data_IF_393396129593
#
_entry.id   IF_393396129593
#
_cell.length_a   1.000
_cell.length_b   1.000
_cell.length_c   1.000
_cell.angle_alpha   90.00
_cell.angle_beta   90.00
_cell.angle_gamma   90.00
#
_symmetry.space_group_name_H-M   'P 1'
#
loop_
_entity.id
_entity.type
_entity.pdbx_description
1 polymer ?
#
# COMPACT_ATOMS: atom_id res chain seq x y z
N UNK A 1 35.60 -44.13 48.12
CA UNK A 1 35.94 -43.14 48.28
C UNK A 1 36.69 -42.61 46.49
N UNK A 2 36.84 -43.07 45.86
CA UNK A 2 37.60 -43.17 44.61
C UNK A 2 36.71 -43.34 43.11
N UNK A 3 35.24 -43.93 43.52
CA UNK A 3 34.20 -44.31 42.20
C UNK A 3 33.08 -43.48 42.20
N UNK A 4 32.71 -42.37 42.79
CA UNK A 4 32.02 -41.02 42.97
C UNK A 4 31.65 -40.34 41.64
N UNK A 5 33.27 -39.81 40.96
CA UNK A 5 33.17 -38.87 40.15
C UNK A 5 32.41 -39.30 38.57
N UNK A 6 32.38 -41.02 38.24
CA UNK A 6 32.34 -40.93 36.94
C UNK A 6 30.95 -41.50 36.31
N UNK A 7 29.94 -41.23 37.31
CA UNK A 7 28.91 -41.74 36.97
C UNK A 7 28.08 -40.45 36.61
N UNK A 8 28.20 -39.16 37.26
CA UNK A 8 27.75 -38.02 37.07
C UNK A 8 27.75 -37.49 35.13
N UNK A 9 28.86 -37.82 34.75
CA UNK A 9 29.08 -37.84 33.40
C UNK A 9 28.38 -38.28 32.44
N UNK A 10 28.07 -39.65 32.98
CA UNK A 10 26.92 -40.51 31.75
C UNK A 10 25.42 -40.64 32.41
N UNK A 11 24.82 -40.05 33.04
CA UNK A 11 23.58 -40.05 33.74
C UNK A 11 23.26 -38.58 32.77
N UNK A 12 23.97 -37.61 32.72
CA UNK A 12 23.65 -35.90 31.97
C UNK A 12 23.47 -36.57 30.10
N UNK A 13 23.96 -37.48 29.71
CA UNK A 13 23.80 -37.81 28.29
C UNK A 13 22.52 -39.22 28.29
N UNK A 14 22.18 -39.46 29.27
CA UNK A 14 21.02 -40.33 28.87
C UNK A 14 19.74 -40.50 29.18
N UNK A 15 19.35 -38.70 29.70
CA UNK A 15 18.29 -38.20 30.11
C UNK A 15 17.85 -36.88 29.44
N UNK A 16 18.39 -36.89 27.83
CA UNK A 16 17.93 -36.34 26.52
C UNK A 16 16.40 -36.97 26.38
N UNK A 17 15.07 -36.53 27.09
CA UNK A 17 13.89 -36.51 27.75
C UNK A 17 12.84 -36.49 26.01
N UNK A 18 13.42 -37.57 24.96
CA UNK A 18 13.10 -36.68 23.78
C UNK A 18 11.11 -37.21 23.70
N UNK A 19 10.23 -37.28 24.93
CA UNK A 19 9.60 -36.93 25.27
C UNK A 19 8.72 -35.24 26.03
N UNK A 20 9.58 -34.60 26.16
CA UNK A 20 9.29 -33.54 26.68
C UNK A 20 9.37 -32.63 25.74
N UNK A 21 10.41 -32.51 24.59
CA UNK A 21 10.49 -32.05 23.49
C UNK A 21 9.42 -31.73 22.79
N UNK A 22 9.05 -33.40 22.48
CA UNK A 22 7.72 -33.30 21.82
C UNK A 22 6.50 -32.79 22.06
N UNK A 23 5.87 -33.25 23.60
CA UNK A 23 5.02 -32.46 23.97
C UNK A 23 5.15 -31.00 23.97
N UNK A 24 6.06 -30.33 24.03
CA UNK A 24 6.38 -28.62 23.72
C UNK A 24 5.88 -28.62 22.08
N UNK A 25 6.58 -29.31 21.45
CA UNK A 25 6.32 -29.43 20.47
C UNK A 25 4.68 -29.30 19.65
N UNK A 26 3.79 -29.86 20.45
CA UNK A 26 2.79 -29.77 19.84
C UNK A 26 1.80 -28.99 20.62
N UNK A 27 1.86 -28.21 21.75
CA UNK A 27 1.54 -27.09 22.13
C UNK A 27 1.36 -26.28 21.60
N UNK A 28 2.97 -26.46 20.91
CA UNK A 28 3.31 -24.58 20.07
C UNK A 28 2.66 -24.58 18.69
N UNK A 29 2.36 -26.21 18.21
CA UNK A 29 1.39 -26.85 16.90
C UNK A 29 0.03 -26.17 17.26
N UNK A 30 -0.60 -26.72 18.41
CA UNK A 30 -2.25 -26.62 18.54
C UNK A 30 -1.96 -24.92 18.62
N UNK A 31 -1.04 -24.23 18.88
CA UNK A 31 -1.66 -22.63 19.45
C UNK A 31 -1.31 -22.35 17.95
N UNK A 32 -0.12 -22.59 17.02
CA UNK A 32 -0.18 -22.41 15.60
C UNK A 32 -1.42 -22.43 14.83
N UNK A 33 -1.63 -23.48 14.93
CA UNK A 33 -3.33 -23.98 13.87
C UNK A 33 -4.21 -23.09 14.33
N UNK A 34 -4.59 -22.81 15.32
CA UNK A 34 -5.13 -21.26 16.22
C UNK A 34 -5.06 -20.12 15.22
N UNK A 35 -3.88 -19.66 15.22
CA UNK A 35 -3.60 -18.37 14.54
C UNK A 35 -3.57 -18.61 13.07
N UNK A 36 -3.59 -20.07 12.46
CA UNK A 36 -4.00 -20.15 11.05
C UNK A 36 -5.23 -20.00 10.65
N UNK A 37 -6.01 -20.41 11.99
CA UNK A 37 -7.63 -20.16 11.19
C UNK A 37 -8.23 -18.89 11.88
N UNK A 38 -7.60 -18.37 12.53
CA UNK A 38 -7.40 -16.67 12.65
C UNK A 38 -7.20 -15.97 11.77
N UNK A 39 -6.01 -15.88 11.04
CA UNK A 39 -5.67 -14.96 9.81
C UNK A 39 -6.64 -15.88 8.92
N UNK A 40 -7.25 -16.88 8.94
CA UNK A 40 -7.67 -17.20 7.57
C UNK A 40 -9.16 -16.68 7.61
N UNK A 41 -9.89 -16.46 8.78
CA UNK A 41 -10.73 -15.87 8.79
C UNK A 41 -10.59 -13.80 8.88
N UNK A 42 -9.75 -13.36 9.22
CA UNK A 42 -9.24 -12.08 8.88
C UNK A 42 -8.92 -12.16 7.45
N UNK A 43 -8.28 -12.95 6.64
CA UNK A 43 -8.02 -12.96 5.53
C UNK A 43 -9.68 -13.13 4.40
N UNK A 44 -10.70 -13.33 4.95
CA UNK A 44 -11.64 -13.89 4.31
C UNK A 44 -12.33 -12.10 4.30
N UNK A 45 -12.17 -11.54 5.61
CA UNK A 45 -12.76 -10.46 6.18
C UNK A 45 -12.07 -9.33 5.10
N UNK A 46 -10.69 -9.42 4.94
CA UNK A 46 -9.84 -8.73 3.62
C UNK A 46 -10.53 -8.58 2.10
N UNK A 47 -10.76 -9.98 2.26
CA UNK A 47 -11.13 -10.19 0.64
C UNK A 47 -12.44 -9.69 0.09
N UNK A 48 -13.65 -9.77 1.24
CA UNK A 48 -15.32 -9.14 1.60
C UNK A 48 -14.98 -7.37 1.51
N UNK A 49 -13.80 -7.05 1.86
CA UNK A 49 -13.10 -5.38 2.03
C UNK A 49 -13.39 -5.11 0.59
N UNK A 50 -15.01 -5.32 -0.02
CA UNK A 50 -14.96 -4.51 -1.38
C UNK A 50 -15.35 -2.93 -0.81
N UNK A 51 -14.96 -2.27 -2.16
CA UNK A 51 -14.46 -0.68 -2.56
C UNK A 51 -16.17 -0.07 -2.57
N UNK A 52 -16.62 -1.17 -2.23
CA UNK A 52 -18.29 -0.33 -2.67
C UNK A 52 -19.21 0.08 -0.55
N UNK A 53 -18.19 -0.37 0.41
CA UNK A 53 -19.15 -0.66 1.56
C UNK A 53 -18.85 1.46 1.74
N UNK A 54 -19.76 1.91 1.96
CA UNK A 54 -20.48 2.99 2.34
C UNK A 54 -19.83 3.40 3.97
N UNK A 55 -19.39 4.49 4.60
CA UNK A 55 -19.09 4.51 5.82
C UNK A 55 -20.90 5.21 6.49
N UNK A 56 -20.92 4.14 7.76
CA UNK A 56 -21.93 4.95 8.66
C UNK A 56 -21.95 6.36 9.19
N UNK A 57 -20.69 6.68 9.29
CA UNK A 57 -20.29 8.02 9.60
C UNK A 57 -18.55 8.50 9.11
N UNK A 58 -18.88 9.94 8.82
CA UNK A 58 -17.59 10.45 8.33
C UNK A 58 -16.43 10.59 9.32
N UNK A 59 -16.79 12.13 10.27
CA UNK A 59 -15.70 12.15 11.40
C UNK A 59 -15.53 10.71 12.10
N UNK A 60 -14.50 10.99 13.43
CA UNK A 60 -14.42 10.45 14.79
C UNK A 60 -15.68 10.32 14.80
N UNK A 61 -16.43 9.27 15.08
CA UNK A 61 -17.78 8.68 15.94
C UNK A 61 -17.18 8.06 17.14
N UNK A 62 -17.79 8.40 18.66
CA UNK A 62 -16.97 7.38 19.41
C UNK A 62 -16.76 6.03 19.49
N UNK A 63 -18.55 5.51 18.88
CA UNK A 63 -18.35 4.21 18.77
C UNK A 63 -17.37 3.27 18.03
N UNK A 64 -17.42 4.08 16.99
CA UNK A 64 -16.32 3.85 15.96
C UNK A 64 -15.07 3.78 16.37
N UNK A 65 -14.52 4.90 16.88
CA UNK A 65 -13.02 5.51 17.00
C UNK A 65 -12.61 4.63 18.62
N UNK A 66 -13.72 4.08 19.29
CA UNK A 66 -13.48 3.32 20.66
C UNK A 66 -13.13 1.74 20.23
N UNK A 67 -13.99 1.56 19.13
CA UNK A 67 -13.69 -0.13 18.43
C UNK A 67 -12.39 -0.05 17.80
N UNK A 68 -11.86 1.45 17.35
CA UNK A 68 -10.64 0.84 17.11
C UNK A 68 -9.51 1.16 17.90
N UNK A 69 -9.55 2.01 18.92
CA UNK A 69 -8.84 2.27 19.83
C UNK A 69 -8.49 0.35 20.88
N UNK A 70 -9.72 -0.02 21.18
CA UNK A 70 -9.97 -1.27 21.63
C UNK A 70 -8.87 -2.39 20.81
N UNK A 71 -8.98 -2.69 19.71
CA UNK A 71 -7.71 -2.73 18.29
C UNK A 71 -6.48 -2.59 18.64
N UNK A 72 -6.23 -1.64 18.87
CA UNK A 72 -4.69 -1.08 18.94
C UNK A 72 -4.63 -1.67 20.37
N UNK A 73 -4.92 -1.33 21.56
CA UNK A 73 -4.64 -1.85 23.03
C UNK A 73 -4.93 -3.27 22.81
N UNK A 74 -5.47 -3.93 21.61
CA UNK A 74 -4.88 -5.42 22.32
C UNK A 74 -3.54 -5.97 21.31
N UNK A 75 -3.30 -5.26 20.25
CA UNK A 75 -1.77 -5.53 19.83
C UNK A 75 -0.96 -5.21 20.66
N UNK A 76 -1.14 -3.77 21.39
CA UNK A 76 -0.24 -3.77 22.48
C UNK A 76 -0.01 -4.91 23.65
N UNK A 77 -1.15 -5.38 23.99
CA UNK A 77 -0.85 -6.92 24.78
C UNK A 77 -0.67 -7.72 24.10
N UNK A 78 -0.63 -7.94 22.46
CA UNK A 78 0.04 -8.68 22.15
C UNK A 78 1.90 -8.77 21.86
N UNK A 79 1.89 -7.17 21.86
CA UNK A 79 3.68 -6.95 21.82
C UNK A 79 4.07 -7.43 23.09
N UNK A 80 3.25 -7.26 24.16
CA UNK A 80 4.05 -7.59 25.64
C UNK A 80 4.10 -9.05 26.07
N UNK A 81 2.71 -10.25 25.32
CA UNK A 81 3.11 -11.39 25.67
C UNK A 81 4.09 -12.25 24.31
N UNK A 82 3.75 -11.47 23.62
CA UNK A 82 5.10 -12.11 22.49
C UNK A 82 6.52 -12.16 23.16
N UNK A 83 6.73 -11.04 23.75
CA UNK A 83 7.97 -10.79 24.54
C UNK A 83 8.22 -11.66 25.78
N UNK A 84 7.08 -11.97 26.55
CA UNK A 84 6.93 -12.91 27.66
C UNK A 84 7.35 -14.14 26.84
N UNK A 85 6.88 -14.49 25.92
CA UNK A 85 6.83 -16.09 25.07
C UNK A 85 8.45 -16.29 24.72
N UNK A 86 9.01 -14.96 24.05
CA UNK A 86 10.68 -14.94 23.85
C UNK A 86 11.22 -15.43 24.81
N UNK A 87 11.10 -14.20 25.98
CA UNK A 87 12.00 -14.51 27.50
C UNK A 87 11.70 -16.57 27.96
N UNK A 88 10.60 -16.41 28.16
CA UNK A 88 10.15 -18.03 28.72
C UNK A 88 10.64 -19.06 28.10
N UNK A 89 10.59 -18.80 26.63
CA UNK A 89 11.66 -19.88 25.89
C UNK A 89 12.63 -20.07 25.40
N UNK A 90 13.46 -19.26 26.04
CA UNK A 90 14.99 -18.80 26.12
C UNK A 90 15.09 -20.02 27.36
N UNK A 91 14.64 -19.57 28.34
CA UNK A 91 14.45 -19.99 29.71
C UNK A 91 14.32 -21.53 30.08
N UNK A 92 14.22 -22.24 29.28
CA UNK A 92 14.20 -24.06 29.05
C UNK A 92 12.49 -24.59 30.04
N UNK A 93 11.45 -23.87 29.68
CA UNK A 93 10.58 -23.57 30.50
C UNK A 93 9.94 -24.81 30.32
N UNK A 94 8.67 -25.27 31.65
CA UNK A 94 7.82 -26.57 31.28
C UNK A 94 7.22 -26.59 30.41
N UNK A 95 6.58 -27.24 30.31
CA UNK A 95 5.27 -27.86 29.20
C UNK A 95 4.14 -27.18 29.38
N UNK A 96 3.92 -27.26 30.78
CA UNK A 96 2.59 -26.24 31.45
C UNK A 96 2.94 -24.95 31.43
N UNK A 97 3.99 -24.14 31.71
CA UNK A 97 4.49 -23.17 31.25
C UNK A 97 3.78 -22.28 29.97
N UNK A 98 4.83 -23.18 28.74
CA UNK A 98 4.34 -22.71 27.51
C UNK A 98 3.07 -23.00 27.59
N UNK A 99 2.54 -23.63 27.60
CA UNK A 99 0.64 -24.23 27.32
C UNK A 99 0.41 -22.72 28.10
N UNK A 100 -0.31 -22.35 29.27
CA UNK A 100 -0.75 -21.18 30.10
C UNK A 100 0.04 -19.91 29.41
N UNK A 101 0.83 -19.87 28.68
CA UNK A 101 1.47 -18.27 28.02
C UNK A 101 1.04 -18.61 26.33
N UNK A 102 0.81 -19.96 25.43
CA UNK A 102 0.29 -20.12 24.30
C UNK A 102 -1.27 -19.82 24.64
N UNK A 103 -1.98 -20.71 25.72
CA UNK A 103 -3.02 -19.67 25.89
C UNK A 103 -3.53 -18.49 25.62
N UNK A 104 -2.58 -17.88 26.72
CA UNK A 104 -3.01 -16.24 27.06
C UNK A 104 -3.04 -15.51 25.81
N UNK A 105 -1.99 -15.92 24.86
CA UNK A 105 -1.89 -15.53 23.70
C UNK A 105 -3.11 -15.33 22.32
N UNK A 106 -3.39 -17.02 22.87
CA UNK A 106 -4.35 -17.33 21.86
C UNK A 106 -5.55 -16.46 22.00
N UNK A 107 -5.75 -16.23 23.42
CA UNK A 107 -7.16 -15.33 23.85
C UNK A 107 -7.00 -14.40 23.48
N UNK A 108 -5.52 -13.57 23.13
CA UNK A 108 -5.39 -11.57 23.07
C UNK A 108 -5.49 -11.80 21.34
N UNK A 109 -5.11 -12.75 20.74
CA UNK A 109 -5.46 -12.88 19.40
C UNK A 109 -6.70 -13.14 18.90
N UNK A 110 -7.70 -13.88 19.61
CA UNK A 110 -9.40 -13.88 19.35
C UNK A 110 -9.99 -12.87 19.96
N UNK A 111 -9.20 -11.97 20.95
CA UNK A 111 -9.97 -10.60 20.91
C UNK A 111 -9.22 -9.74 19.91
N UNK A 112 -8.31 -9.68 19.60
CA UNK A 112 -7.99 -8.95 18.52
C UNK A 112 -8.82 -8.72 17.43
N UNK A 113 -9.21 -10.28 16.71
CA UNK A 113 -9.90 -10.60 15.61
C UNK A 113 -11.84 -10.31 16.40
N UNK A 114 -11.89 -10.36 17.49
CA UNK A 114 -13.71 -9.57 17.65
C UNK A 114 -13.88 -8.67 18.15
N UNK A 115 -12.58 -7.26 18.72
CA UNK A 115 -12.89 -6.20 18.04
C UNK A 115 -12.23 -5.76 16.64
N UNK A 116 -11.67 -6.20 15.79
CA UNK A 116 -11.91 -5.96 14.31
C UNK A 116 -13.27 -6.22 13.86
N UNK A 117 -13.60 -7.47 14.18
CA UNK A 117 -15.17 -7.56 13.46
C UNK A 117 -16.11 -6.61 14.04
N UNK A 118 -16.19 -6.12 15.27
CA UNK A 118 -16.65 -4.87 16.30
C UNK A 118 -16.67 -3.54 14.76
N UNK A 119 -15.03 -3.40 14.79
CA UNK A 119 -15.11 -2.37 13.64
C UNK A 119 -15.77 -2.00 12.77
N UNK A 120 -15.84 -3.73 12.09
CA UNK A 120 -16.10 -3.90 10.74
C UNK A 120 -17.84 -3.64 10.64
N UNK A 121 -18.30 -4.33 11.69
CA UNK A 121 -20.01 -3.60 11.90
C UNK A 121 -20.12 -2.68 12.39
N UNK A 122 -19.45 -1.70 12.57
CA UNK A 122 -19.60 -0.13 13.30
C UNK A 122 -19.83 0.83 11.93
N UNK A 123 -19.51 0.45 11.22
CA UNK A 123 -19.57 1.26 9.59
C UNK A 123 -18.49 2.17 9.70
N UNK A 124 -17.40 1.32 9.67
CA UNK A 124 -16.18 1.48 9.26
C UNK A 124 -16.54 1.40 7.44
N UNK A 125 -15.72 2.34 6.68
CA UNK A 125 -15.71 2.10 4.83
C UNK A 125 -14.56 1.41 4.43
N UNK A 126 -15.10 1.59 3.44
CA UNK A 126 -13.86 0.01 3.00
C UNK A 126 -12.39 0.33 2.81
N UNK A 127 -12.20 1.99 3.05
CA UNK A 127 -10.44 2.10 3.12
C UNK A 127 -9.80 1.69 4.48
N UNK A 128 -11.04 2.35 5.76
CA UNK A 128 -10.19 1.93 6.97
C UNK A 128 -10.64 0.38 7.48
N UNK A 129 -11.82 -0.44 6.75
CA UNK A 129 -11.51 -1.67 6.80
C UNK A 129 -10.24 -2.48 6.16
N UNK A 130 -9.99 -2.27 5.46
CA UNK A 130 -8.71 -2.77 4.21
C UNK A 130 -7.54 -2.32 4.84
N UNK A 131 -7.25 -0.84 6.16
CA UNK A 131 -6.57 -0.65 6.48
C UNK A 131 -6.55 -1.52 8.06
N UNK A 132 -6.83 -1.73 8.53
CA UNK A 132 -7.43 -2.56 9.90
C UNK A 132 -7.16 -3.86 9.78
N UNK A 133 -8.08 -4.62 8.84
CA UNK A 133 -7.99 -5.90 8.36
C UNK A 133 -6.76 -6.11 7.94
N UNK A 134 -5.72 -5.64 7.06
CA UNK A 134 -4.34 -5.67 6.72
C UNK A 134 -3.62 -5.89 7.66
N UNK A 135 -3.71 -4.30 8.30
CA UNK A 135 -2.47 -4.55 9.85
C UNK A 135 -2.83 -5.76 10.59
N UNK A 136 -4.11 -5.98 10.71
CA UNK A 136 -4.50 -7.57 11.51
C UNK A 136 -3.58 -8.81 10.94
N UNK A 137 -4.02 -8.75 9.62
CA UNK A 137 -3.10 -9.73 8.57
C UNK A 137 -2.51 -10.28 8.71
N UNK A 138 -1.70 -9.00 8.75
CA UNK A 138 0.27 -8.79 8.85
C UNK A 138 0.51 -8.92 10.40
N UNK A 139 0.22 -8.21 11.33
CA UNK A 139 0.26 -9.16 12.67
C UNK A 139 0.14 -10.22 12.91
N UNK A 140 -0.60 -11.26 12.47
CA UNK A 140 -1.03 -12.60 12.41
C UNK A 140 -0.29 -13.65 12.09
N UNK A 141 -0.15 -12.87 10.88
CA UNK A 141 1.29 -13.76 9.85
C UNK A 141 3.09 -13.66 10.47
N UNK A 142 3.65 -12.21 10.96
CA UNK A 142 4.37 -12.02 11.65
C UNK A 142 4.48 -12.84 13.01
N UNK A 143 3.45 -13.26 13.95
CA UNK A 143 3.19 -14.09 15.03
C UNK A 143 3.27 -15.97 14.36
N UNK A 144 2.65 -16.30 13.32
CA UNK A 144 2.77 -17.53 12.79
C UNK A 144 4.50 -17.74 12.00
N UNK A 145 4.89 -16.53 11.84
CA UNK A 145 6.53 -16.74 11.83
C UNK A 145 7.27 -17.19 12.78
N UNK A 146 7.12 -16.25 14.24
CA UNK A 146 7.77 -16.23 15.56
C UNK A 146 7.88 -17.18 15.67
N UNK A 147 6.57 -18.41 15.55
CA UNK A 147 5.57 -19.54 16.20
C UNK A 147 6.25 -20.60 15.75
N UNK A 148 6.63 -20.44 14.48
CA UNK A 148 7.06 -21.12 13.01
C UNK A 148 8.75 -21.43 13.69
N UNK A 149 9.57 -20.47 14.08
CA UNK A 149 10.77 -19.96 14.46
C UNK A 149 11.05 -20.92 16.02
N UNK A 150 10.40 -20.73 16.63
CA UNK A 150 10.13 -21.36 17.87
C UNK A 150 10.00 -23.05 18.33
N UNK A 151 9.64 -23.22 17.34
CA UNK A 151 9.34 -24.66 17.17
C UNK A 151 10.39 -25.11 16.27
N UNK A 152 10.92 -24.60 15.09
CA UNK A 152 12.07 -25.24 14.32
C UNK A 152 13.52 -25.21 15.03
N UNK A 153 13.48 -24.30 16.05
CA UNK A 153 14.44 -23.46 16.40
C UNK A 153 15.62 -23.89 17.67
N UNK A 154 13.97 -23.69 18.42
CA UNK A 154 14.44 -23.19 19.87
C UNK A 154 13.54 -22.21 20.64
N UNK A 155 14.12 -21.79 21.96
CA UNK A 155 14.09 -20.09 21.88
C UNK A 155 15.39 -19.29 22.10
N UNK A 156 16.45 -20.04 22.09
CA UNK A 156 17.28 -19.08 22.20
C UNK A 156 17.96 -18.80 20.41
N UNK A 157 17.47 -18.96 19.29
CA UNK A 157 17.98 -18.79 18.31
C UNK A 157 18.20 -17.37 18.02
N UNK A 158 18.64 -16.99 16.96
CA UNK A 158 19.09 -15.33 17.33
C UNK A 158 17.29 -15.25 15.85
N UNK A 159 17.10 -15.84 15.30
CA UNK A 159 16.09 -15.45 14.59
C UNK A 159 15.09 -15.55 15.26
N UNK A 160 15.04 -16.23 16.18
CA UNK A 160 13.52 -15.80 17.54
C UNK A 160 13.43 -14.22 17.29
N UNK A 161 14.49 -13.94 18.27
CA UNK A 161 14.86 -12.61 18.81
C UNK A 161 14.07 -11.22 17.62
N UNK A 162 15.09 -11.80 16.17
CA UNK A 162 14.50 -10.73 14.64
C UNK A 162 12.91 -11.14 14.68
N UNK A 163 12.41 -12.33 14.82
CA UNK A 163 11.13 -12.68 14.11
C UNK A 163 9.99 -11.81 15.33
N UNK A 164 10.57 -12.09 17.04
CA UNK A 164 9.87 -11.30 17.77
C UNK A 164 9.92 -9.17 17.25
N UNK A 165 10.86 -9.07 17.50
CA UNK A 165 11.08 -7.35 16.34
C UNK A 165 10.07 -6.93 15.25
N UNK A 166 10.31 -8.19 14.31
CA UNK A 166 9.55 -7.84 13.11
C UNK A 166 8.03 -7.90 13.55
N UNK A 167 7.74 -9.07 14.74
CA UNK A 167 6.13 -8.81 15.47
C UNK A 167 5.64 -7.47 16.12
N UNK A 168 7.00 -6.81 16.65
CA UNK A 168 6.58 -5.78 17.58
C UNK A 168 6.21 -4.42 16.09
N UNK A 169 6.87 -4.08 15.16
CA UNK A 169 6.51 -3.32 14.35
C UNK A 169 5.54 -3.63 13.37
N UNK A 170 5.31 -4.84 13.26
CA UNK A 170 3.36 -5.15 13.08
C UNK A 170 2.62 -4.89 13.95
N UNK A 171 2.98 -4.81 15.60
CA UNK A 171 2.08 -3.90 16.37
C UNK A 171 2.45 -2.85 16.74
N UNK A 172 3.25 -1.79 16.09
CA UNK A 172 3.15 -0.56 15.85
C UNK A 172 2.53 0.29 14.77
N UNK A 173 2.46 -0.51 13.65
CA UNK A 173 1.83 -0.37 12.19
C UNK A 173 0.45 -0.41 12.39
N UNK A 174 -0.20 -1.22 13.72
CA UNK A 174 -1.80 -1.61 14.15
C UNK A 174 -1.65 -0.15 14.75
N UNK A 175 -0.97 0.43 15.67
CA UNK A 175 -1.29 1.89 16.19
C UNK A 175 -1.24 3.01 15.05
N UNK A 176 -0.57 2.95 13.92
CA UNK A 176 -0.66 4.34 12.91
C UNK A 176 -1.97 3.77 12.05
N UNK A 177 -2.66 3.02 12.03
CA UNK A 177 -3.92 3.24 11.46
C UNK A 177 -5.00 3.96 11.79
N UNK A 178 -5.64 4.64 10.62
CA UNK A 178 -6.61 5.90 10.10
C UNK A 178 -7.84 5.59 11.86
N UNK A 179 -7.54 6.38 12.59
CA UNK A 179 -8.56 6.62 13.58
C UNK A 179 -10.18 6.62 13.09
N UNK A 180 -10.72 6.83 11.96
CA UNK A 180 -11.46 7.31 11.48
C UNK A 180 -11.92 7.04 9.74
N UNK A 181 -13.03 7.41 9.20
CA UNK A 181 -12.94 7.03 7.46
C UNK A 181 -12.60 8.16 6.91
N UNK A 182 -13.03 9.69 7.46
CA UNK A 182 -12.13 10.47 6.65
C UNK A 182 -10.63 10.71 6.48
N UNK A 183 -9.99 9.84 7.43
CA UNK A 183 -8.77 9.86 7.80
C UNK A 183 -7.80 8.79 6.63
N UNK A 184 -8.44 7.82 7.09
CA UNK A 184 -8.54 6.58 5.93
C UNK A 184 -9.01 7.06 4.20
N UNK A 185 -9.85 7.60 3.79
CA UNK A 185 -10.06 7.54 2.21
C UNK A 185 -9.18 8.85 2.22
N UNK A 186 -8.79 9.93 3.04
CA UNK A 186 -7.53 11.25 2.48
C UNK A 186 -6.27 10.01 2.42
N UNK A 187 -6.35 9.51 3.36
CA UNK A 187 -4.92 8.52 3.21
C UNK A 187 -4.77 8.29 1.84
N UNK A 188 -5.67 7.22 1.25
CA UNK A 188 -6.15 6.40 0.24
C UNK A 188 -5.72 7.52 -1.39
N UNK A 189 -6.49 8.57 -1.28
CA UNK A 189 -6.27 9.60 -2.41
C UNK A 189 -4.82 10.23 -2.59
N UNK A 190 -4.53 10.48 -1.08
CA UNK A 190 -2.82 10.88 -1.54
C UNK A 190 -2.10 10.06 -1.70
N UNK A 191 -2.30 8.55 -1.39
CA UNK A 191 -1.20 7.48 -1.63
C UNK A 191 -1.38 7.05 -3.55
N UNK A 192 -2.40 7.23 -3.62
CA UNK A 192 -2.86 7.12 -5.14
C UNK A 192 -2.45 8.65 -6.04
N UNK A 193 -2.12 9.18 -5.67
CA UNK A 193 -1.76 11.00 -5.98
C UNK A 193 -0.08 10.80 -6.65
N UNK A 194 0.47 9.89 -4.93
CA UNK A 194 1.92 9.94 -4.88
C UNK A 194 2.26 8.26 -5.70
N UNK A 195 1.55 7.35 -5.91
CA UNK A 195 1.35 6.52 -6.79
C UNK A 195 1.86 6.88 -8.31
N UNK A 196 0.86 7.46 -8.47
CA UNK A 196 0.70 8.40 -9.97
C UNK A 196 2.30 9.10 -10.15
N UNK A 197 2.19 9.80 -9.33
CA UNK A 197 3.81 10.66 -9.69
C UNK A 197 4.90 9.87 -9.25
N UNK A 198 5.30 8.60 -8.56
CA UNK A 198 6.22 7.95 -8.62
C UNK A 198 6.43 7.88 -10.10
N UNK A 199 5.44 6.97 -10.79
CA UNK A 199 5.01 6.21 -12.32
C UNK A 199 5.65 7.42 -13.44
N UNK A 200 5.40 8.56 -12.69
CA UNK A 200 5.48 10.04 -13.89
C UNK A 200 6.92 10.19 -13.74
N UNK A 201 7.71 10.32 -12.50
CA UNK A 201 8.77 10.82 -12.26
C UNK A 201 9.85 9.33 -12.82
N UNK A 202 9.80 8.12 -13.02
CA UNK A 202 10.30 7.02 -13.60
C UNK A 202 10.21 6.82 -14.78
N UNK A 203 9.16 6.78 -15.56
CA UNK A 203 9.03 7.21 -16.58
C UNK A 203 9.37 8.45 -17.54
N UNK A 204 9.77 9.98 -16.72
CA UNK A 204 10.15 10.67 -17.10
C UNK A 204 11.44 10.57 -17.06
N UNK A 205 12.40 9.59 -16.39
CA UNK A 205 13.77 9.45 -16.18
C UNK A 205 14.20 8.78 -17.13
N UNK A 206 13.32 7.55 -17.49
CA UNK A 206 13.74 6.59 -19.16
C UNK A 206 13.51 7.32 -20.22
N UNK A 207 12.53 8.55 -20.50
CA UNK A 207 12.27 9.37 -21.52
C UNK A 207 13.63 10.18 -21.34
N UNK A 208 14.28 10.55 -20.26
CA UNK A 208 15.15 11.50 -20.42
C UNK A 208 16.84 10.75 -21.43
N UNK A 209 16.87 9.60 -20.47
CA UNK A 209 17.93 8.76 -20.79
C UNK A 209 17.84 8.69 -22.26
N UNK A 210 16.75 7.98 -22.91
CA UNK A 210 16.54 7.10 -24.13
C UNK A 210 16.23 8.67 -25.06
N UNK A 211 16.04 9.97 -24.74
CA UNK A 211 16.44 11.39 -25.55
C UNK A 211 18.29 11.35 -25.82
N UNK A 212 18.79 11.31 -24.88
CA UNK A 212 20.45 11.06 -25.24
C UNK A 212 21.12 10.21 -26.00
N UNK A 213 20.50 8.95 -25.94
CA UNK A 213 21.31 7.91 -26.87
C UNK A 213 20.08 6.90 -26.93
N UNK A 214 19.08 7.20 -27.55
CA UNK A 214 17.70 6.41 -28.52
C UNK A 214 18.15 5.06 -28.83
N UNK A 215 17.51 4.09 -28.35
CA UNK A 215 18.16 2.48 -29.31
C UNK A 215 17.70 2.90 -30.71
N UNK A 216 18.65 1.83 -31.51
CA UNK A 216 18.83 1.45 -32.70
C UNK A 216 18.14 0.30 -32.89
N UNK A 217 16.93 0.50 -33.13
CA UNK A 217 15.91 -0.81 -33.90
C UNK A 217 16.87 -1.51 -34.83
N UNK A 218 17.47 -2.48 -34.90
CA UNK A 218 18.71 -3.06 -35.90
C UNK A 218 18.08 -3.40 -37.01
N UNK A 219 17.89 -2.81 -38.15
CA UNK A 219 18.13 -3.43 -39.28
C UNK A 219 18.48 -4.43 -39.29
N UNK A 220 18.78 -5.90 -40.49
CA UNK A 220 19.51 -6.90 -40.88
C UNK A 220 20.77 -6.47 -41.01
N UNK A 221 21.54 -6.86 -39.66
CA UNK A 221 22.93 -7.64 -39.53
C UNK A 221 23.22 -7.93 -40.58
N UNK A 222 22.98 -7.84 -42.11
CA UNK A 222 23.38 -8.66 -43.51
C UNK A 222 23.92 -7.90 -44.20
N UNK A 223 25.42 -7.20 -43.35
CA UNK A 223 26.68 -6.46 -44.92
C UNK A 223 28.02 -6.77 -43.64
N UNK A 224 27.83 -7.83 -43.00
CA UNK A 224 29.29 -8.10 -42.75
C UNK A 224 29.46 -9.26 -43.05
N UNK A 225 29.47 -9.89 -44.34
CA UNK A 225 30.06 -10.71 -44.86
C UNK A 225 30.70 -10.37 -46.32
N UNK A 226 31.86 -10.76 -46.23
CA UNK A 226 32.81 -10.70 -47.32
C UNK A 226 33.12 -9.33 -47.85
N UNK A 227 34.01 -8.51 -47.31
CA UNK A 227 35.48 -7.96 -47.89
C UNK A 227 36.53 -8.14 -46.68
N UNK A 228 37.55 -9.21 -47.06
CA UNK A 228 38.71 -9.50 -47.38
C UNK A 228 39.79 -8.88 -46.59
N UNK A 229 40.56 -8.90 -45.22
CA UNK A 229 41.87 -9.04 -45.01
C UNK A 229 41.82 -9.06 -43.60
N UNK A 230 42.32 -9.98 -42.94
CA UNK A 230 42.78 -10.31 -41.46
C UNK A 230 43.93 -9.34 -41.15
N UNK A 231 44.08 -8.67 -40.11
CA UNK A 231 45.39 -7.95 -39.41
C UNK A 231 45.61 -9.28 -38.09
N UNK A 232 46.55 -9.51 -37.68
CA UNK A 232 46.78 -10.78 -36.23
C UNK A 232 46.13 -9.79 -35.17
N UNK A 233 45.74 -10.68 -34.58
CA UNK A 233 44.95 -10.11 -33.32
C UNK A 233 46.28 -10.02 -32.12
N UNK A 234 46.02 -8.70 -31.62
CA UNK A 234 46.32 -8.57 -30.37
C UNK A 234 45.23 -8.86 -29.01
N UNK A 235 45.96 -9.63 -28.15
CA UNK A 235 45.23 -10.64 -27.19
C UNK A 235 44.55 -9.67 -25.98
N UNK A 236 44.87 -8.64 -26.00
CA UNK A 236 44.35 -7.59 -24.26
C UNK A 236 43.07 -6.94 -24.93
N UNK A 237 42.74 -6.54 -25.58
CA UNK A 237 41.14 -6.02 -26.24
C UNK A 237 39.94 -6.28 -26.28
N UNK A 238 39.56 -8.02 -25.90
CA UNK A 238 38.90 -9.32 -26.20
C UNK A 238 37.95 -8.99 -24.67
N UNK A 239 37.88 -8.27 -23.51
CA UNK A 239 36.91 -7.99 -22.48
C UNK A 239 36.51 -6.74 -22.67
N UNK A 240 36.49 -5.91 -23.51
CA UNK A 240 36.01 -4.42 -23.19
C UNK A 240 34.78 -4.71 -24.25
N UNK A 241 34.44 -5.49 -25.34
CA UNK A 241 33.18 -5.26 -26.18
C UNK A 241 31.85 -6.51 -25.68
N UNK A 242 32.45 -7.08 -24.99
CA UNK A 242 31.20 -8.19 -24.34
C UNK A 242 30.08 -7.17 -23.00
N UNK A 243 30.47 -5.91 -22.84
CA UNK A 243 29.72 -5.37 -22.12
C UNK A 243 29.26 -3.82 -22.88
N UNK A 244 29.09 -4.02 -23.49
CA UNK A 244 28.19 -3.62 -24.28
C UNK A 244 26.92 -3.61 -24.51
N UNK A 245 25.65 -4.06 -23.59
CA UNK A 245 25.46 -2.83 -22.68
C UNK A 245 24.23 -2.37 -22.26
N UNK A 246 23.21 -3.31 -22.03
CA UNK A 246 21.57 -2.62 -22.14
C UNK A 246 20.81 -1.76 -22.67
N UNK A 247 21.01 -2.07 -23.93
CA UNK A 247 20.89 -1.38 -25.35
C UNK A 247 18.97 -1.50 -25.22
N UNK A 248 18.21 -2.37 -24.33
CA UNK A 248 17.17 -2.94 -24.33
C UNK A 248 16.56 -2.10 -23.31
N UNK A 249 17.21 -1.45 -22.37
CA UNK A 249 16.48 -0.41 -21.52
C UNK A 249 16.37 0.92 -21.80
N UNK A 250 16.34 1.02 -23.26
CA UNK A 250 16.01 2.32 -23.78
C UNK A 250 15.14 2.22 -24.69
N UNK A 251 14.24 3.47 -24.88
CA UNK A 251 13.32 3.58 -25.84
C UNK A 251 13.49 3.62 -27.38
N UNK A 252 13.36 3.18 -28.20
CA UNK A 252 13.02 3.64 -30.00
C UNK A 252 12.73 4.70 -29.91
N UNK A 253 13.45 5.46 -30.81
CA UNK A 253 11.95 6.60 -31.65
C UNK A 253 11.04 6.44 -31.48
N UNK A 254 10.00 5.87 -31.87
CA UNK A 254 8.61 5.24 -31.69
C UNK A 254 8.48 5.43 -30.42
N UNK A 255 8.69 4.21 -29.20
CA UNK A 255 8.18 4.12 -28.18
C UNK A 255 8.48 5.09 -27.16
N UNK A 256 9.57 6.20 -28.04
CA UNK A 256 9.82 7.21 -27.35
C UNK A 256 8.92 8.94 -27.02
N UNK A 257 7.74 8.80 -28.43
CA UNK A 257 7.33 9.64 -28.59
C UNK A 257 5.64 9.08 -28.11
N UNK A 258 5.50 7.64 -27.94
CA UNK A 258 4.53 6.64 -26.81
C UNK A 258 4.23 6.97 -25.25
N UNK A 259 5.78 6.94 -25.02
CA UNK A 259 5.92 7.21 -23.61
C UNK A 259 5.92 8.87 -23.18
N UNK A 260 6.21 9.84 -23.68
CA UNK A 260 6.16 10.83 -23.57
C UNK A 260 4.41 11.61 -23.42
N UNK A 261 3.80 10.65 -24.47
CA UNK A 261 2.36 10.39 -24.32
C UNK A 261 1.29 10.85 -23.49
N UNK A 262 2.26 8.79 -22.60
CA UNK A 262 1.85 8.28 -21.45
C UNK A 262 1.99 9.32 -20.34
N UNK A 263 3.09 9.85 -19.98
CA UNK A 263 3.41 10.72 -19.53
C UNK A 263 2.65 12.25 -18.97
N UNK A 264 2.44 12.87 -20.32
CA UNK A 264 1.29 13.67 -20.46
C UNK A 264 -0.32 13.62 -19.61
N UNK A 265 -0.57 12.18 -20.15
CA UNK A 265 -2.08 11.80 -19.96
C UNK A 265 -1.87 10.93 -18.29
N UNK A 266 -0.70 10.70 -17.90
CA UNK A 266 -0.53 10.37 -16.19
C UNK A 266 -0.64 11.80 -15.41
N UNK A 267 -0.25 12.57 -15.59
CA UNK A 267 -0.03 14.22 -15.27
C UNK A 267 -1.67 14.38 -15.10
N UNK A 268 -2.31 14.39 -16.36
CA UNK A 268 -4.11 14.83 -15.79
C UNK A 268 -4.66 13.71 -14.78
N UNK A 269 -4.47 12.24 -14.94
CA UNK A 269 -5.22 11.53 -13.93
C UNK A 269 -4.44 11.93 -12.42
N UNK A 270 -3.05 12.34 -11.84
CA UNK A 270 -2.57 12.88 -11.08
C UNK A 270 -3.68 14.13 -10.57
N UNK A 271 -3.82 14.93 -11.29
CA UNK A 271 -4.25 16.44 -11.18
C UNK A 271 -5.87 15.55 -10.89
N UNK A 272 -6.71 14.65 -11.39
CA UNK A 272 -8.16 14.32 -10.65
C UNK A 272 -8.19 13.64 -9.37
N UNK A 273 -6.67 13.24 -9.25
CA UNK A 273 -6.47 12.35 -7.62
C UNK A 273 -6.79 13.80 -6.65
N UNK A 274 -5.95 14.80 -7.17
CA UNK A 274 -5.84 16.10 -6.37
C UNK A 274 -6.68 16.89 -6.05
N UNK A 275 -7.41 16.86 -7.16
CA UNK A 275 -9.30 17.61 -7.24
C UNK A 275 -10.08 16.70 -6.50
N UNK A 276 -9.98 15.41 -6.67
CA UNK A 276 -10.70 14.31 -5.44
C UNK A 276 -10.49 14.63 -4.45
N UNK A 277 -9.38 14.45 -3.63
CA UNK A 277 -8.81 14.65 -2.41
C UNK A 277 -9.09 16.47 -1.86
N UNK A 278 -9.00 17.47 -2.54
CA UNK A 278 -9.67 18.80 -2.48
C UNK A 278 -10.87 18.69 -2.34
N UNK A 279 -12.14 18.08 -3.44
CA UNK A 279 -13.08 17.94 -3.36
C UNK A 279 -14.09 17.16 -1.71
N UNK A 280 -12.79 16.29 -1.49
CA UNK A 280 -13.29 15.43 -0.38
C UNK A 280 -13.21 16.12 0.79
N UNK A 281 -12.31 16.95 0.74
CA UNK A 281 -11.53 17.89 1.72
C UNK A 281 -12.49 19.06 2.37
N UNK A 282 -13.12 19.70 1.86
CA UNK A 282 -13.85 21.44 1.26
C UNK A 282 -15.53 20.41 1.64
N UNK A 283 -16.10 18.88 1.32
CA UNK A 283 -17.30 18.66 1.67
C UNK A 283 -17.21 17.92 3.12
N UNK A 284 -16.31 17.55 3.48
CA UNK A 284 -15.87 16.95 4.82
C UNK A 284 -15.78 17.64 5.66
N UNK A 285 -15.40 19.23 5.84
CA UNK A 285 -15.15 20.55 6.54
C UNK A 285 -16.73 21.33 6.80
N UNK A 286 -17.66 20.81 6.14
CA UNK A 286 -18.91 21.39 6.25
C UNK A 286 -18.71 23.00 6.42
N UNK A 287 -18.14 23.64 5.30
CA UNK A 287 -17.65 25.64 5.23
C UNK A 287 -19.16 26.36 5.67
N UNK A 288 -19.16 26.54 6.90
CA UNK A 288 -19.67 27.51 7.53
C UNK A 288 -18.50 28.82 6.92
N UNK A 289 -19.04 29.69 5.73
CA UNK A 289 -19.15 30.56 5.06
C UNK A 289 -19.15 31.65 6.17
N UNK A 290 -18.58 32.03 6.87
CA UNK A 290 -18.32 33.54 7.45
C UNK A 290 -18.01 34.32 6.38
N UNK A 291 -18.99 34.95 5.56
CA UNK A 291 -18.90 35.62 4.75
C UNK A 291 -17.83 37.10 4.71
N UNK A 292 -16.84 37.00 4.42
CA UNK A 292 -15.52 38.24 4.74
C UNK A 292 -14.33 37.94 4.95
N UNK A 293 -13.68 37.21 3.96
CA UNK A 293 -12.15 37.30 3.96
C UNK A 293 -11.65 37.28 2.70
N UNK A 294 -11.44 38.39 1.63
CA UNK A 294 -10.86 38.32 0.76
C UNK A 294 -9.86 37.65 0.82
N UNK A 295 -8.63 37.07 0.21
CA UNK A 295 -7.11 36.69 0.21
C UNK A 295 -6.71 37.05 -1.58
N UNK A 296 -6.01 38.04 -0.87
CA UNK A 296 -5.15 38.36 -2.20
C UNK A 296 -3.73 37.74 -1.97
N UNK A 297 -3.28 37.48 -3.06
CA UNK A 297 -1.78 36.24 -3.27
C UNK A 297 -0.75 37.60 -2.82
N UNK A 298 0.31 37.08 -1.77
CA UNK A 298 1.75 37.19 -1.98
C UNK A 298 2.70 35.95 -1.24
N UNK A 299 3.70 35.64 -1.89
CA UNK A 299 4.37 35.25 -0.69
C UNK A 299 5.35 35.44 0.26
N UNK A 300 5.68 34.55 0.79
CA UNK A 300 6.59 35.06 2.38
C UNK A 300 6.77 34.33 3.33
N UNK A 301 7.79 33.63 3.80
CA UNK A 301 7.79 32.89 4.92
C UNK A 301 7.38 33.70 6.85
N UNK A 302 6.91 33.79 7.43
CA UNK A 302 6.84 34.08 8.45
C UNK A 302 5.83 33.15 9.30
N UNK A 303 6.13 33.16 11.02
CA UNK A 303 5.37 32.42 11.84
C UNK A 303 4.08 32.87 12.90
N UNK A 304 3.37 31.82 12.96
CA UNK A 304 2.39 31.77 13.69
C UNK A 304 2.73 32.87 15.01
N UNK A 305 1.91 33.78 15.05
CA UNK A 305 1.62 33.99 16.95
C UNK A 305 -0.02 33.81 16.77
N UNK A 306 -0.09 33.69 17.98
CA UNK A 306 -1.79 33.57 18.61
C UNK A 306 -2.61 33.97 18.17
N UNK A 307 -4.06 34.00 17.61
CA UNK A 307 -5.02 35.14 18.02
C UNK A 307 -5.96 34.93 18.75
N UNK A 308 -6.41 36.24 19.27
CA UNK A 308 -7.08 35.78 20.51
C UNK A 308 -8.60 35.72 20.25
N UNK A 309 -9.53 34.71 20.27
CA UNK A 309 -10.68 34.12 20.63
C UNK A 309 -11.74 35.91 21.03
N UNK A 310 -12.27 36.37 20.20
CA UNK A 310 -13.32 36.94 20.77
C UNK A 310 -15.17 36.34 20.80
N UNK A 311 -15.35 36.58 22.35
CA UNK A 311 -16.96 35.76 22.30
C UNK A 311 -18.05 36.20 21.69
N UNK A 312 -19.11 35.21 21.16
CA UNK A 312 -19.95 36.17 21.15
C UNK A 312 -21.05 36.03 19.97
N UNK A 313 -21.21 34.98 19.00
CA UNK A 313 -22.09 34.59 17.88
C UNK A 313 -22.85 33.19 18.35
N UNK A 314 -24.03 32.91 19.00
CA UNK A 314 -24.48 31.46 19.17
C UNK A 314 -24.39 30.67 17.60
N UNK A 315 -22.70 29.58 17.75
CA UNK A 315 -22.66 28.95 16.53
C UNK A 315 -23.85 27.89 16.90
N UNK A 316 -24.11 27.83 15.53
CA UNK A 316 -25.50 26.81 15.03
C UNK A 316 -24.60 25.79 14.91
N UNK A 317 -25.04 24.45 16.29
CA UNK A 317 -24.42 23.60 15.98
C UNK A 317 -24.58 22.95 14.40
N UNK A 318 -23.76 23.38 13.13
CA UNK A 318 -23.72 22.17 12.45
C UNK A 318 -23.77 21.04 12.12
N UNK A 319 -24.11 19.73 12.01
CA UNK A 319 -24.05 18.34 12.49
C UNK A 319 -23.09 18.07 11.68
N UNK A 320 -21.84 17.65 12.22
CA UNK A 320 -20.63 17.11 11.14
C UNK A 320 -21.22 16.10 10.48
N UNK A 321 -22.09 15.05 10.36
CA UNK A 321 -22.71 14.01 9.14
C UNK A 321 -22.26 14.87 8.07
N UNK A 322 -21.80 14.10 7.29
CA UNK A 322 -22.05 14.08 5.60
C UNK A 322 -23.59 14.02 5.61
N UNK A 323 -24.27 14.31 4.25
CA UNK A 323 -25.74 13.22 3.71
C UNK A 323 -25.07 11.87 3.43
N UNK A 324 -26.10 10.83 3.11
CA UNK A 324 -25.82 9.96 2.48
C UNK A 324 -25.34 10.20 1.21
N UNK A 325 -25.45 11.24 0.26
CA UNK A 325 -25.34 11.04 -1.03
C UNK A 325 -23.97 11.46 -1.05
N UNK A 326 -23.36 12.75 -0.49
CA UNK A 326 -21.91 12.72 -0.24
C UNK A 326 -21.11 11.59 0.07
N UNK A 327 -21.56 10.44 1.26
CA UNK A 327 -20.52 9.22 1.36
C UNK A 327 -20.58 8.30 0.42
N UNK A 328 -21.82 8.53 -0.28
CA UNK A 328 -21.90 7.50 -1.44
C UNK A 328 -20.86 7.41 -2.37
N UNK A 329 -20.74 9.30 -2.88
CA UNK A 329 -20.39 10.08 -3.86
C UNK A 329 -18.42 9.32 -3.25
N UNK A 330 -18.46 10.08 -2.07
CA UNK A 330 -16.96 9.92 -2.11
C UNK A 330 -16.65 7.90 -1.92
N UNK A 331 -17.23 6.96 -1.54
CA UNK A 331 -16.79 5.86 -1.50
C UNK A 331 -16.71 5.58 -2.65
N UNK A 332 -17.59 6.05 -3.95
CA UNK A 332 -17.65 5.97 -5.32
C UNK A 332 -16.30 6.27 -5.83
N UNK A 333 -15.91 7.42 -5.62
CA UNK A 333 -14.83 7.94 -6.33
C UNK A 333 -13.09 7.66 -6.23
N UNK A 334 -13.47 7.25 -4.52
CA UNK A 334 -12.09 6.70 -3.82
C UNK A 334 -11.67 5.01 -4.53
N UNK A 335 -13.11 4.33 -4.82
CA UNK A 335 -13.22 3.41 -5.88
C UNK A 335 -12.62 3.26 -6.98
N UNK A 336 -13.04 4.27 -7.90
CA UNK A 336 -12.49 4.83 -9.13
C UNK A 336 -11.13 4.90 -8.75
N UNK A 337 -10.66 5.89 -7.71
CA UNK A 337 -9.36 6.10 -7.49
C UNK A 337 -8.38 4.86 -7.46
N UNK A 338 -8.85 4.46 -6.64
CA UNK A 338 -8.34 3.16 -6.53
C UNK A 338 -7.69 2.11 -7.90
N UNK A 339 -8.72 1.81 -8.70
CA UNK A 339 -8.85 1.38 -9.96
C UNK A 339 -7.92 1.78 -10.55
N UNK A 340 -8.15 2.92 -11.07
CA UNK A 340 -7.33 3.74 -12.04
C UNK A 340 -5.77 3.70 -11.44
N UNK A 341 -5.66 3.69 -10.21
CA UNK A 341 -4.13 3.73 -9.99
C UNK A 341 -3.70 2.63 -10.01
N UNK A 342 -4.30 1.28 -10.18
CA UNK A 342 -4.04 0.08 -10.32
C UNK A 342 -3.34 0.00 -11.77
N UNK A 343 -4.71 0.37 -12.12
CA UNK A 343 -4.31 0.67 -14.08
C UNK A 343 -3.13 1.53 -14.21
N UNK A 344 -2.75 2.59 -13.87
CA UNK A 344 -1.22 3.15 -14.01
C UNK A 344 -1.00 2.66 -13.68
N UNK A 345 -0.30 1.70 -12.26
CA UNK A 345 0.77 0.95 -12.34
C UNK A 345 1.39 -0.29 -13.28
N UNK A 346 -0.01 -0.73 -13.82
CA UNK A 346 -0.09 -1.86 -15.38
C UNK A 346 0.36 -0.85 -16.12
N UNK A 347 0.34 0.32 -16.38
CA UNK A 347 0.66 1.33 -17.29
C UNK A 347 2.23 1.54 -17.37
N UNK A 348 2.29 1.42 -16.41
CA UNK A 348 3.96 2.45 -15.94
C UNK A 348 4.99 0.90 -16.16
N UNK A 349 4.34 -0.09 -15.94
CA UNK A 349 5.04 -1.45 -16.07
C UNK A 349 5.34 -1.39 -17.52
N UNK A 350 4.00 -1.79 -18.48
CA UNK A 350 3.82 -1.70 -19.70
C UNK A 350 4.26 -1.03 -20.97
N UNK A 351 5.15 0.37 -19.83
CA UNK A 351 6.13 1.08 -20.74
C UNK A 351 7.30 0.93 -20.43
N UNK A 352 8.39 -0.13 -19.84
CA UNK A 352 9.50 -0.90 -19.95
C UNK A 352 9.89 -0.86 -20.84
N UNK A 353 10.94 -0.28 -21.46
CA UNK A 353 11.36 -0.96 -22.67
C UNK A 353 11.77 -2.32 -22.82
N UNK A 354 11.75 -3.16 -24.01
CA UNK A 354 10.64 -2.91 -25.33
C UNK A 354 9.68 -3.06 -25.01
N UNK A 355 9.23 -1.82 -25.58
CA UNK A 355 7.60 -1.41 -25.38
C UNK A 355 6.62 -2.38 -26.50
N UNK A 356 6.31 -3.30 -25.46
CA UNK A 356 4.88 -3.65 -26.27
C UNK A 356 4.08 -2.86 -27.04
N UNK A 357 3.83 -2.51 -27.94
CA UNK A 357 2.89 -1.36 -28.63
C UNK A 357 1.88 -2.13 -28.70
N UNK A 358 1.55 -3.30 -29.52
CA UNK A 358 0.48 -4.37 -30.10
C UNK A 358 -0.86 -4.76 -28.84
N UNK A 359 0.08 -5.52 -28.01
CA UNK A 359 -1.36 -6.16 -27.29
C UNK A 359 -1.09 -5.58 -25.60
N UNK A 360 0.26 -5.43 -25.06
CA UNK A 360 0.03 -5.29 -23.51
C UNK A 360 -0.50 -3.16 -23.42
N UNK A 361 0.37 -2.70 -24.24
CA UNK A 361 0.27 -1.32 -24.02
C UNK A 361 -1.55 -0.73 -24.66
N UNK A 362 -1.59 -1.35 -25.79
CA UNK A 362 -3.15 -1.21 -26.27
C UNK A 362 -4.35 -1.54 -24.92
N UNK A 363 -4.35 -2.45 -24.38
CA UNK A 363 -5.10 -3.03 -23.21
C UNK A 363 -4.62 -2.77 -22.41
N UNK A 364 -4.04 -1.88 -21.70
CA UNK A 364 -4.04 -0.93 -20.60
C UNK A 364 -4.17 0.25 -20.73
N UNK A 365 -4.01 0.91 -21.84
CA UNK A 365 -4.52 2.14 -22.17
C UNK A 365 -6.19 2.68 -22.44
N UNK A 366 -6.81 1.30 -23.06
CA UNK A 366 -8.09 0.75 -23.27
C UNK A 366 -8.76 0.97 -21.91
N UNK A 367 -8.45 0.40 -21.04
CA UNK A 367 -8.79 -0.06 -19.79
C UNK A 367 -8.72 1.70 -18.47
N UNK A 368 -7.46 1.96 -18.62
CA UNK A 368 -7.01 3.31 -18.16
C UNK A 368 -8.18 4.57 -19.17
N UNK A 369 -8.56 4.37 -20.25
CA UNK A 369 -9.39 5.66 -20.84
C UNK A 369 -10.62 5.00 -20.12
N UNK A 370 -11.34 4.20 -19.95
CA UNK A 370 -12.54 3.99 -19.69
C UNK A 370 -12.92 4.04 -18.45
N UNK A 371 -11.91 3.70 -17.33
CA UNK A 371 -12.13 4.13 -15.54
C UNK A 371 -12.01 5.77 -15.21
N UNK A 372 -10.93 5.95 -16.28
CA UNK A 372 -10.69 7.57 -15.97
C UNK A 372 -12.10 8.69 -16.52
N UNK A 373 -12.35 7.84 -17.62
CA UNK A 373 -13.41 8.94 -17.53
C UNK A 373 -14.98 9.15 -16.77
N UNK A 374 -15.46 7.61 -16.04
CA UNK A 374 -16.19 7.15 -15.33
C UNK A 374 -15.79 8.06 -13.56
N UNK A 375 -14.19 8.16 -13.50
CA UNK A 375 -13.62 9.21 -12.50
C UNK A 375 -13.95 10.47 -12.83
N UNK A 376 -13.87 10.97 -14.24
CA UNK A 376 -13.38 12.32 -14.84
C UNK A 376 -15.34 13.30 -14.31
N UNK A 377 -16.20 11.81 -15.00
CA UNK A 377 -17.39 12.57 -14.37
C UNK A 377 -18.39 12.38 -12.90
N UNK A 378 -17.61 11.68 -12.26
CA UNK A 378 -17.61 11.40 -11.25
C UNK A 378 -17.15 12.78 -10.05
N UNK A 379 -16.03 13.00 -10.58
CA UNK A 379 -15.87 14.77 -10.39
C UNK A 379 -16.38 15.97 -10.38
N UNK A 380 -17.06 16.05 -12.00
CA UNK A 380 -17.63 16.57 -12.54
C UNK A 380 -19.00 17.07 -11.70
N UNK A 381 -19.39 15.80 -11.58
CA UNK A 381 -20.47 15.49 -10.73
C UNK A 381 -20.60 16.52 -8.91
N UNK A 382 -19.58 16.31 -8.91
CA UNK A 382 -19.11 16.23 -7.27
C UNK A 382 -18.83 17.70 -7.32
N UNK A 383 -18.49 18.49 -8.25
CA UNK A 383 -18.03 19.98 -8.14
C UNK A 383 -19.32 20.74 -8.71
N UNK A 384 -20.08 19.69 -9.05
CA UNK A 384 -21.77 20.73 -9.72
C UNK A 384 -22.43 20.36 -8.60
N UNK A 385 -22.40 19.57 -7.59
CA UNK A 385 -22.71 19.52 -6.19
C UNK A 385 -22.19 20.26 -5.66
N UNK A 386 -20.40 21.05 -5.58
CA UNK A 386 -20.39 22.07 -4.74
C UNK A 386 -20.69 23.62 -5.78
N UNK A 387 -21.16 23.56 -7.58
CA UNK A 387 -21.49 25.00 -7.81
C UNK A 387 -23.00 25.23 -7.32
N UNK A 388 -23.69 24.60 -6.66
CA UNK A 388 -24.78 25.65 -6.07
C UNK A 388 -23.86 26.22 -4.44
N UNK A 389 -22.64 26.47 -4.41
CA UNK A 389 -22.08 27.33 -3.54
C UNK A 389 -20.78 27.71 -3.82
N UNK A 390 -20.06 27.59 -4.93
CA UNK A 390 -18.86 28.57 -5.62
C UNK A 390 -18.46 27.74 -6.81
N UNK A 391 -17.64 28.21 -7.80
CA UNK A 391 -17.28 28.48 -9.19
C UNK A 391 -16.59 27.15 -9.32
N UNK A 392 -16.89 26.61 -10.45
CA UNK A 392 -17.10 25.13 -11.38
C UNK A 392 -15.13 24.62 -11.66
N UNK A 393 -14.86 23.91 -11.53
CA UNK A 393 -14.10 23.49 -12.10
C UNK A 393 -13.89 22.62 -13.33
N UNK A 394 -14.41 23.42 -14.36
CA UNK A 394 -15.39 23.23 -15.12
C UNK A 394 -13.59 22.71 -16.38
N UNK A 395 -14.13 21.53 -17.09
CA UNK A 395 -13.09 21.04 -18.21
C UNK A 395 -12.04 20.02 -17.64
N UNK A 396 -11.65 19.28 -16.67
CA UNK A 396 -11.18 17.94 -16.46
C UNK A 396 -11.47 16.81 -17.00
N UNK A 397 -12.66 16.77 -17.15
CA UNK A 397 -13.30 15.60 -18.02
C UNK A 397 -13.25 15.97 -19.64
N UNK A 398 -13.31 16.80 -20.25
CA UNK A 398 -12.70 17.98 -21.60
C UNK A 398 -10.92 17.53 -21.59
N UNK A 399 -10.62 17.63 -20.90
CA UNK A 399 -9.12 17.60 -20.73
C UNK A 399 -8.14 16.27 -20.62
N UNK A 400 -9.30 15.30 -20.13
CA UNK A 400 -8.69 13.84 -19.77
C UNK A 400 -9.17 13.08 -21.49
N UNK A 401 -10.07 13.58 -21.69
CA UNK A 401 -10.86 13.23 -23.21
C UNK A 401 -10.01 13.57 -24.39
N UNK A 402 -9.41 15.04 -24.24
CA UNK A 402 -9.01 15.20 -25.04
C UNK A 402 -7.25 15.12 -25.25
N UNK A 403 -6.23 14.77 -23.90
CA UNK A 403 -5.34 14.04 -23.97
C UNK A 403 -5.00 12.50 -23.94
N UNK A 404 -6.14 12.04 -24.09
CA UNK A 404 -6.54 10.31 -24.05
C UNK A 404 -6.61 10.37 -26.10
N UNK A 405 -7.61 11.24 -26.60
CA UNK A 405 -7.90 11.09 -28.36
C UNK A 405 -6.13 11.12 -28.41
N UNK A 406 -5.53 12.18 -28.15
CA UNK A 406 -4.17 12.61 -28.65
C UNK A 406 -3.20 11.72 -28.28
N UNK A 407 -3.34 10.51 -27.35
CA UNK A 407 -2.66 9.73 -27.18
C UNK A 407 -2.59 8.29 -27.65
N UNK A 408 -3.90 7.72 -27.98
CA UNK A 408 -4.38 6.88 -29.31
C UNK A 408 -4.13 7.35 -30.11
N UNK A 409 -3.84 8.22 -30.75
CA UNK A 409 -3.84 8.57 -32.27
C UNK A 409 -1.91 8.59 -32.25
N UNK A 410 -1.55 9.19 -31.23
CA UNK A 410 0.11 8.83 -31.25
C UNK A 410 0.10 7.25 -31.11
N UNK A 411 -0.46 6.45 -30.62
CA UNK A 411 -0.39 4.97 -29.81
C UNK A 411 -0.26 4.17 -31.86
N UNK A 412 -1.87 4.68 -31.88
CA UNK A 412 -2.47 4.03 -33.32
C UNK A 412 -1.16 4.87 -34.59
N UNK A 413 -0.44 5.59 -34.88
CA UNK A 413 0.61 6.41 -35.79
C UNK A 413 1.95 5.00 -35.78
N UNK A 414 2.25 5.17 -34.47
CA UNK A 414 3.91 4.27 -33.83
C UNK A 414 3.78 3.09 -33.97
N UNK A 415 2.00 1.74 -34.55
CA UNK A 415 1.97 0.71 -34.85
C UNK A 415 1.86 0.79 -36.10
N UNK A 416 1.57 2.05 -37.36
CA UNK A 416 1.83 2.01 -38.46
C UNK A 416 3.19 1.50 -39.08
N UNK A 417 2.91 0.38 -39.78
CA UNK A 417 4.18 -0.40 -40.11
C UNK A 417 4.85 0.62 -41.25
N UNK A 418 6.55 1.32 -40.67
CA UNK A 418 6.48 2.59 -41.84
C UNK A 418 7.42 1.76 -43.45
#
# INVERSE_FOLDING_TARGET
VQLLPRMSEHVSGLLSIPSLEHERAAVLSTFKARLESLRSHVGSNLKSADCGVIPSSWAAEAGLTGAIDSVTAAGDKISNGATKLTMVMKSSPSVQGIESICNELAHLCEHLVTCLDTVLLRGAGAPLRADLAGAVHVLLVSFLELSAKIIEKGGDDNSVVVATGVLWQSCEKLGKVPKSNKVAYRRLLMQASVTAKNIIDEVEETVASSKDNPRVDGEDSADAASSTLEPPFDDDDLFGAMMDGDDDDRYSPGELVVAQACVRWLKVLRAMYRTALETMTSVGEGVVVVAGASLSSSDGAASVTEIETTEGVPLATASPNLTHGSMNWIAGTCAMCQRTSKTAVDLGAALFPPVDLEAELDDVVGRLGEDGVILSQSLDDATRMESERQTPMGGIEVRWKAEFDKLRDVVGRARAPV
#
